data_IF_018457794695
#
_entry.id   IF_018457794695
#
_cell.length_a   1.000
_cell.length_b   1.000
_cell.length_c   1.000
_cell.angle_alpha   90.00
_cell.angle_beta   90.00
_cell.angle_gamma   90.00
#
_symmetry.space_group_name_H-M   'P 1'
#
loop_
_entity.id
_entity.type
_entity.pdbx_description
1 polymer ?
#
# COMPACT_ATOMS: atom_id res chain seq x y z
N UNK A 1 -7.43 -7.47 11.33
CA UNK A 1 -6.29 -7.39 12.19
C UNK A 1 -6.77 -6.03 12.60
N UNK A 2 -6.18 -5.70 13.60
CA UNK A 2 -5.50 -4.15 14.19
C UNK A 2 -5.22 -3.71 13.24
N UNK A 3 -5.12 -2.19 13.43
CA UNK A 3 -4.54 -1.09 12.75
C UNK A 3 -3.44 -1.16 14.01
N UNK A 4 -2.15 -1.21 13.80
CA UNK A 4 -1.13 -0.88 14.70
C UNK A 4 -1.06 0.47 15.64
N UNK A 5 -0.82 0.55 16.52
CA UNK A 5 -0.31 1.83 17.50
C UNK A 5 0.85 2.63 17.33
N UNK A 6 1.65 2.12 17.22
CA UNK A 6 2.89 2.01 16.39
C UNK A 6 3.12 2.90 14.67
N UNK A 7 3.96 3.12 14.51
CA UNK A 7 4.24 3.69 13.23
C UNK A 7 4.13 1.89 12.38
N UNK A 8 3.73 2.35 10.57
CA UNK A 8 3.75 1.17 9.98
C UNK A 8 5.50 1.16 9.64
N UNK A 9 5.85 0.10 9.23
CA UNK A 9 7.23 -0.18 8.84
C UNK A 9 7.57 0.00 7.23
N UNK A 10 8.77 0.58 6.83
CA UNK A 10 9.49 0.84 6.17
C UNK A 10 9.03 0.24 5.18
N UNK A 11 8.74 -0.82 5.51
CA UNK A 11 8.80 -2.48 4.37
C UNK A 11 7.74 -2.63 4.70
N UNK A 12 6.64 -1.74 4.58
CA UNK A 12 5.34 -1.99 4.05
C UNK A 12 5.34 -1.19 2.99
N UNK A 13 5.99 -0.02 2.62
CA UNK A 13 6.08 1.17 1.53
C UNK A 13 6.07 0.01 0.72
N UNK A 14 5.79 -0.09 -0.31
CA UNK A 14 6.14 -0.73 -2.17
C UNK A 14 6.94 0.28 -2.84
N UNK A 15 7.67 -0.27 -3.25
CA UNK A 15 8.59 0.32 -4.53
C UNK A 15 7.73 1.40 -5.46
N UNK A 16 6.01 0.24 -5.90
CA UNK A 16 5.32 1.23 -7.15
C UNK A 16 4.56 2.39 -6.26
N UNK A 17 4.32 2.47 -4.74
CA UNK A 17 3.32 3.05 -4.18
C UNK A 17 2.87 3.04 -3.18
N UNK A 18 2.54 1.26 -2.89
CA UNK A 18 1.69 0.30 -2.86
C UNK A 18 2.04 0.48 -0.79
N UNK A 19 0.98 1.19 -0.17
CA UNK A 19 0.68 0.95 1.24
C UNK A 19 0.43 -0.04 1.44
N UNK A 20 1.51 -2.19 2.08
CA UNK A 20 0.72 -3.32 2.39
C UNK A 20 0.46 -2.82 3.17
N UNK A 21 0.30 -2.24 3.91
CA UNK A 21 -0.11 -2.61 5.56
C UNK A 21 -1.88 -2.82 4.92
N UNK A 22 -2.46 -2.17 3.96
CA UNK A 22 -4.00 -1.72 3.68
C UNK A 22 -3.81 -2.91 2.32
N UNK A 23 -3.11 -3.54 2.01
CA UNK A 23 -3.43 -5.15 1.35
C UNK A 23 -4.37 -6.18 1.78
N UNK A 24 -5.44 -6.23 0.90
CA UNK A 24 -5.80 -7.14 1.39
C UNK A 24 -5.34 -8.69 1.70
N UNK A 25 -3.98 -9.12 0.71
CA UNK A 25 -3.28 -10.26 1.84
C UNK A 25 -2.07 -9.75 2.89
N UNK A 26 -2.51 -8.90 3.10
CA UNK A 26 -2.07 -8.97 4.62
C UNK A 26 -2.98 -8.24 5.69
N UNK A 27 -4.29 -7.97 4.85
CA UNK A 27 -5.26 -7.86 5.87
C UNK A 27 -6.03 -9.02 6.88
N UNK A 28 -6.44 -9.97 5.39
CA UNK A 28 -7.42 -10.90 5.70
C UNK A 28 -7.36 -12.18 5.02
N UNK A 29 -5.57 -12.67 5.35
CA UNK A 29 -5.24 -14.08 4.50
C UNK A 29 -4.75 -14.51 6.27
N UNK A 30 -5.01 -15.86 6.49
CA UNK A 30 -3.97 -16.86 7.35
C UNK A 30 -2.82 -16.68 7.69
N UNK A 31 -1.79 -16.47 7.04
CA UNK A 31 -0.94 -16.27 7.13
C UNK A 31 -0.35 -14.47 6.05
N UNK A 32 -0.30 -13.59 7.13
CA UNK A 32 -0.15 -11.97 6.17
C UNK A 32 1.07 -11.99 5.43
N UNK A 33 1.40 -11.43 4.26
CA UNK A 33 2.20 -11.02 3.65
C UNK A 33 2.94 -9.89 4.27
N UNK A 34 4.29 -9.84 4.78
CA UNK A 34 4.72 -9.06 5.70
C UNK A 34 5.17 -7.78 5.03
N UNK A 35 5.09 -7.75 3.55
CA UNK A 35 4.93 -6.00 3.05
C UNK A 35 6.18 -6.72 1.79
N UNK A 36 5.73 -5.42 0.88
CA UNK A 36 6.95 -5.63 -0.32
C UNK A 36 8.32 -5.57 -0.30
N UNK A 37 8.99 -4.97 0.98
CA UNK A 37 10.11 -5.15 0.67
C UNK A 37 10.59 -6.07 1.57
N UNK A 38 9.97 -6.22 2.36
CA UNK A 38 10.11 -7.88 3.58
C UNK A 38 10.41 -9.47 2.21
N UNK A 39 10.58 -10.25 3.34
CA UNK A 39 11.42 -11.69 2.60
C UNK A 39 9.63 -11.95 1.77
N UNK A 40 9.85 -13.65 1.53
CA UNK A 40 9.06 -14.53 1.00
C UNK A 40 7.95 -14.67 1.61
N UNK A 41 7.73 -14.47 2.68
CA UNK A 41 7.21 -15.08 3.74
C UNK A 41 5.57 -14.55 3.39
N UNK A 42 4.57 -15.19 3.29
CA UNK A 42 2.88 -14.68 3.36
C UNK A 42 2.36 -13.82 1.94
N UNK A 43 4.00 -13.61 1.33
CA UNK A 43 3.66 -12.95 -0.09
C UNK A 43 3.27 -13.89 -1.15
N UNK A 44 1.72 -13.52 -1.93
CA UNK A 44 1.69 -13.87 -3.27
C UNK A 44 2.73 -14.16 -4.11
N UNK A 45 2.55 -14.81 -5.09
CA UNK A 45 3.35 -15.48 -6.46
C UNK A 45 3.64 -14.56 -7.14
N UNK A 46 2.51 -13.36 -7.49
CA UNK A 46 2.77 -12.57 -8.47
C UNK A 46 3.76 -11.18 -7.84
N UNK A 47 3.42 -11.07 -6.43
CA UNK A 47 4.32 -10.08 -5.79
C UNK A 47 5.60 -10.60 -5.41
N UNK A 48 6.05 -12.11 -5.60
CA UNK A 48 7.30 -12.86 -5.46
C UNK A 48 7.82 -12.74 -6.78
N UNK A 49 7.61 -12.53 -7.69
CA UNK A 49 8.08 -12.40 -9.20
C UNK A 49 7.64 -10.51 -9.93
N UNK A 50 7.59 -9.49 -8.88
CA UNK A 50 7.34 -8.23 -9.17
C UNK A 50 8.33 -7.96 -10.18
N UNK A 51 7.96 -7.73 -11.29
CA UNK A 51 8.69 -6.66 -12.40
C UNK A 51 9.12 -5.64 -12.17
N UNK A 52 8.30 -4.58 -11.22
CA UNK A 52 8.46 -3.21 -10.75
C UNK A 52 9.62 -3.13 -9.55
N UNK A 53 9.11 -4.19 -8.51
CA UNK A 53 10.52 -4.53 -7.30
C UNK A 53 11.62 -4.77 -8.02
N UNK A 54 12.09 -6.20 -8.96
CA UNK A 54 12.97 -6.12 -10.27
C UNK A 54 13.72 -5.13 -10.89
N UNK A 55 12.81 -4.23 -11.09
CA UNK A 55 13.30 -3.01 -11.46
C UNK A 55 14.28 -2.30 -10.78
N UNK A 56 13.43 -1.93 -9.80
CA UNK A 56 14.23 -0.79 -8.84
C UNK A 56 15.29 -1.34 -8.57
N UNK A 57 15.07 -2.08 -7.85
CA UNK A 57 16.19 -3.15 -7.47
C UNK A 57 17.81 -3.70 -8.31
N UNK A 58 17.43 -4.04 -9.41
CA UNK A 58 18.22 -3.23 -10.46
C UNK A 58 18.84 -2.63 -10.82
N UNK A 59 17.76 -1.45 -10.68
CA UNK A 59 18.76 0.33 -10.67
C UNK A 59 19.06 1.40 -8.99
N UNK A 60 19.47 -0.14 -8.38
CA UNK A 60 20.08 -0.03 -7.08
C UNK A 60 18.92 1.49 -6.39
N UNK A 61 17.70 0.88 -6.80
CA UNK A 61 16.66 2.12 -6.01
C UNK A 61 15.69 1.25 -5.53
N UNK A 62 15.14 1.97 -4.13
CA UNK A 62 13.66 1.01 -3.39
C UNK A 62 12.81 1.77 -3.86
N UNK A 63 12.70 2.69 -4.07
CA UNK A 63 11.25 3.37 -5.08
C UNK A 63 11.45 3.60 -5.86
N UNK A 64 10.22 3.81 -6.70
CA UNK A 64 10.22 4.15 -8.07
C UNK A 64 10.09 5.75 -8.00
N UNK A 65 9.90 6.65 -7.53
CA UNK A 65 10.03 8.36 -7.40
C UNK A 65 11.05 8.63 -7.33
N UNK A 66 12.50 7.75 -6.68
CA UNK A 66 13.93 7.90 -7.21
C UNK A 66 14.24 8.00 -8.42
N UNK A 67 13.60 7.14 -9.34
CA UNK A 67 14.16 7.12 -11.16
C UNK A 67 13.53 8.22 -11.57
N UNK A 68 14.31 8.55 -12.26
CA UNK A 68 14.67 9.54 -12.87
C UNK A 68 13.65 9.46 -14.35
N UNK A 69 13.40 8.72 -14.78
CA UNK A 69 12.11 8.00 -15.88
C UNK A 69 10.47 7.96 -14.95
N UNK A 70 11.00 8.71 -13.74
CA UNK A 70 9.22 8.24 -12.75
C UNK A 70 8.38 9.43 -13.18
N UNK A 71 6.99 9.28 -13.21
CA UNK A 71 6.33 7.84 -13.52
C UNK A 71 6.79 7.16 -15.29
N UNK A 72 7.41 6.31 -15.13
CA UNK A 72 7.46 5.37 -16.58
C UNK A 72 6.27 4.67 -16.89
N UNK A 73 6.03 4.40 -17.80
CA UNK A 73 5.05 3.70 -18.34
C UNK A 73 4.11 2.20 -17.72
N UNK A 74 5.35 1.57 -17.10
CA UNK A 74 4.99 0.74 -15.84
C UNK A 74 4.05 0.55 -15.07
N UNK A 75 4.76 2.11 -14.31
CA UNK A 75 4.56 2.12 -13.02
C UNK A 75 2.89 3.55 -13.33
N UNK A 76 3.07 4.21 -14.47
CA UNK A 76 1.15 4.50 -15.36
C UNK A 76 -0.05 3.31 -15.62
N UNK A 77 0.65 2.42 -15.91
CA UNK A 77 -0.17 0.98 -16.47
C UNK A 77 -0.54 0.67 -14.97
N UNK A 78 -0.07 0.57 -14.30
CA UNK A 78 -0.26 -0.09 -12.36
C UNK A 78 -1.41 0.69 -12.23
N UNK A 79 -0.72 1.89 -11.84
CA UNK A 79 -0.87 3.15 -11.32
C UNK A 79 -2.92 3.64 -12.39
N UNK A 80 -3.14 3.33 -13.58
CA UNK A 80 -4.13 3.65 -13.66
C UNK A 80 -5.07 2.25 -13.40
N UNK A 81 -4.90 1.06 -13.31
CA UNK A 81 -5.35 0.16 -12.76
C UNK A 81 -5.91 0.09 -11.49
N UNK A 82 -5.00 0.71 -10.43
CA UNK A 82 -5.08 0.89 -9.18
C UNK A 82 -6.17 2.07 -8.85
N UNK A 83 -6.10 2.96 -9.83
CA UNK A 83 -7.61 4.43 -9.62
C UNK A 83 -8.70 3.59 -10.26
N UNK A 84 -8.72 3.15 -11.12
CA UNK A 84 -10.40 2.66 -11.96
C UNK A 84 -10.82 1.42 -10.72
N UNK A 85 -9.85 0.39 -10.28
CA UNK A 85 -10.42 -0.67 -9.60
C UNK A 85 -10.42 0.21 -7.79
N UNK A 86 -9.88 0.61 -7.45
CA UNK A 86 -9.64 0.64 -5.82
C UNK A 86 -9.70 2.63 -5.74
N UNK A 87 -10.10 3.40 -6.31
CA UNK A 87 -10.09 4.86 -6.29
C UNK A 87 -8.34 5.21 -5.57
N UNK A 88 -7.58 4.74 -5.76
CA UNK A 88 -6.25 5.36 -5.37
C UNK A 88 -5.10 5.30 -6.46
N UNK A 89 -4.25 6.17 -6.03
CA UNK A 89 -2.98 6.43 -7.11
C UNK A 89 -1.97 6.19 -6.30
N UNK A 90 -1.21 5.16 -6.82
CA UNK A 90 0.13 5.00 -6.59
C UNK A 90 1.25 6.00 -7.24
N UNK A 91 0.90 6.52 -8.10
CA UNK A 91 1.55 7.84 -8.46
C UNK A 91 1.93 8.86 -7.83
N UNK A 92 0.50 9.35 -7.12
CA UNK A 92 -0.22 10.27 -5.99
C UNK A 92 0.52 9.99 -4.89
N UNK A 93 0.94 8.62 -4.16
CA UNK A 93 1.14 8.23 -2.67
C UNK A 93 2.71 8.11 -2.86
N UNK A 94 3.58 7.85 -4.24
CA UNK A 94 4.89 8.02 -3.98
C UNK A 94 5.21 9.55 -4.30
N UNK A 95 4.86 10.68 -5.20
CA UNK A 95 4.61 11.99 -5.54
C UNK A 95 4.64 12.64 -3.66
N UNK A 96 3.60 11.95 -2.98
CA UNK A 96 3.66 12.23 -1.41
C UNK A 96 4.64 12.11 -0.44
N UNK A 97 5.49 10.43 -0.77
CA UNK A 97 6.74 10.27 0.10
C UNK A 97 7.59 11.04 -0.15
N UNK A 98 7.78 11.82 -1.29
CA UNK A 98 8.93 12.43 -2.24
C UNK A 98 8.96 13.70 -1.35
N UNK A 99 7.50 14.18 -1.40
CA UNK A 99 7.78 15.55 -0.56
C UNK A 99 7.46 15.65 0.69
N UNK A 100 6.90 14.93 1.62
CA UNK A 100 6.62 14.95 3.23
C UNK A 100 7.57 14.03 3.43
N UNK A 101 7.94 12.61 3.07
CA UNK A 101 8.71 11.60 3.55
C UNK A 101 7.64 10.61 3.83
N UNK A 102 8.11 9.73 4.15
CA UNK A 102 7.44 8.32 4.35
C UNK A 102 6.99 7.91 5.70
N UNK A 103 7.56 8.28 6.91
CA UNK A 103 6.76 8.45 7.95
C UNK A 103 4.84 9.11 8.01
N UNK A 104 5.66 10.80 7.25
CA UNK A 104 3.98 11.60 7.57
C UNK A 104 3.23 10.80 6.70
N UNK A 105 3.53 10.26 5.84
CA UNK A 105 2.92 9.65 4.68
C UNK A 105 1.96 8.16 5.34
N UNK A 106 2.93 7.50 6.09
CA UNK A 106 2.21 6.40 6.39
C UNK A 106 0.82 6.52 7.77
N UNK A 107 1.85 8.00 8.50
CA UNK A 107 0.78 7.92 9.62
C UNK A 107 -0.56 8.54 8.62
N UNK A 108 -0.80 9.44 7.40
CA UNK A 108 -1.76 9.83 7.33
C UNK A 108 -2.84 8.48 6.81
N UNK A 109 -2.02 7.10 6.12
CA UNK A 109 -2.44 6.44 5.85
C UNK A 109 -3.29 5.77 6.83
N UNK A 110 -2.36 5.54 7.50
CA UNK A 110 -2.84 4.88 8.86
C UNK A 110 -4.25 5.51 9.71
N UNK A 111 -4.55 6.95 9.76
CA UNK A 111 -5.68 7.40 9.58
C UNK A 111 -7.03 7.03 8.74
N UNK A 112 -6.75 7.14 7.45
CA UNK A 112 -7.68 6.65 6.37
C UNK A 112 -7.88 5.24 6.66
N UNK A 113 -7.07 4.35 6.99
CA UNK A 113 -7.42 2.97 6.55
C UNK A 113 -7.44 2.24 7.81
N UNK A 114 -7.68 3.32 8.96
CA UNK A 114 -8.56 2.54 10.35
C UNK A 114 -9.85 2.51 10.41
N UNK A 115 -10.66 1.31 10.99
CA UNK A 115 -11.76 1.21 10.59
C UNK A 115 -12.49 2.45 12.40
N UNK A 116 -13.30 3.02 11.96
CA UNK A 116 -13.52 3.49 13.11
C UNK A 116 -14.90 3.23 14.27
N UNK A 117 -14.92 2.51 14.02
CA UNK A 117 -16.45 1.14 14.97
C UNK A 117 -15.22 0.13 15.59
N UNK A 118 -14.11 -0.33 15.21
CA UNK A 118 -13.15 -1.48 16.13
C UNK A 118 -11.97 -1.17 16.12
N UNK A 119 -11.27 -0.42 15.26
CA UNK A 119 -9.57 0.03 15.00
C UNK A 119 -9.42 -0.94 14.19
N UNK A 120 -9.64 -1.88 13.28
CA UNK A 120 -9.73 -2.54 12.43
C UNK A 120 -8.81 -1.74 11.00
N UNK A 121 -7.98 -2.87 10.33
CA UNK A 121 -7.51 -2.03 9.02
C UNK A 121 -8.74 -2.69 7.76
N UNK A 122 -8.92 -1.35 7.37
CA UNK A 122 -10.07 -1.75 6.09
C UNK A 122 -9.27 -1.53 4.85
N UNK A 123 -9.25 -3.03 4.13
CA UNK A 123 -8.61 -3.50 3.05
C UNK A 123 -8.68 -2.10 1.71
N UNK A 124 -7.59 -1.91 0.97
CA UNK A 124 -7.61 -0.99 -0.15
C UNK A 124 -8.02 -1.42 -0.88
N UNK A 125 -7.81 -3.04 -0.79
CA UNK A 125 -8.85 -3.38 -2.58
C UNK A 125 -10.26 -4.47 -2.07
N UNK A 126 -10.36 -4.67 -1.14
CA UNK A 126 -12.03 -5.24 -1.17
C UNK A 126 -13.12 -4.18 -0.22
N UNK A 127 -12.21 -3.51 0.23
CA UNK A 127 -13.16 -2.26 0.72
C UNK A 127 -13.68 -2.68 2.38
N UNK A 128 -13.13 -3.63 3.05
CA UNK A 128 -13.84 -4.49 4.22
C UNK A 128 -13.00 -4.05 4.97
N UNK A 129 -13.27 -4.00 6.30
CA UNK A 129 -12.61 -3.95 7.40
C UNK A 129 -11.91 -5.55 7.83
N UNK A 130 -10.81 -5.64 7.80
CA UNK A 130 -9.84 -6.85 8.68
C UNK A 130 -11.13 -7.54 9.91
N UNK A 131 -11.67 -7.16 10.96
CA UNK A 131 -11.83 -7.45 11.91
C UNK A 131 -13.59 -7.24 11.98
N UNK A 132 -14.44 -6.58 11.87
CA UNK A 132 -16.00 -6.26 11.49
C UNK A 132 -16.14 -6.78 10.48
N UNK A 133 -15.88 -6.96 9.08
CA UNK A 133 -16.45 -6.70 7.61
C UNK A 133 -17.01 -5.63 6.90
N UNK A 134 -17.46 -4.38 8.29
CA UNK A 134 -17.57 -3.24 7.71
C UNK A 134 -16.89 -2.66 6.71
N UNK A 135 -17.74 -2.03 5.65
CA UNK A 135 -16.61 -1.05 5.19
C UNK A 135 -16.26 0.35 5.87
N UNK A 136 -15.44 0.92 4.63
CA UNK A 136 -15.30 2.28 5.03
C UNK A 136 -16.63 2.98 4.68
N UNK A 137 -17.51 3.01 5.66
CA UNK A 137 -18.49 4.21 5.15
C UNK A 137 -17.88 5.58 4.93
N UNK A 138 -18.54 5.66 3.51
CA UNK A 138 -17.98 7.16 2.97
C UNK A 138 -18.98 8.59 3.81
N UNK A 139 -17.31 8.85 4.51
CA UNK A 139 -17.47 10.17 5.22
C UNK A 139 -18.32 10.66 4.34
N UNK A 140 -19.61 11.05 4.95
CA UNK A 140 -20.55 12.45 4.59
C UNK A 140 -19.72 13.36 4.31
N UNK A 141 -19.12 14.10 3.33
CA UNK A 141 -19.01 15.57 3.31
C UNK A 141 -19.90 16.45 3.59
N UNK A 142 -20.41 17.04 4.53
CA UNK A 142 -21.02 18.13 5.56
C UNK A 142 -20.45 19.57 4.39
#
# INVERSE_FOLDING_TARGET
MKMPDGGIAPLMFASCGMNCMVCYKHCCHKRPCAGCLAGGEGKPEHCRKCRIRDCAAGRGLTYCHECPDFPCRQVKALDRSYRTRYGASLIENSLCVRQDGLEAFMERQKKRYTCPACGGIVSLHDSECSECRLGAEPAQEE
#
